data_IF_814851369733
#
_entry.id   IF_814851369733
#
_cell.length_a   1.000
_cell.length_b   1.000
_cell.length_c   1.000
_cell.angle_alpha   90.00
_cell.angle_beta   90.00
_cell.angle_gamma   90.00
#
_symmetry.space_group_name_H-M   'P 1'
#
loop_
_entity.id
_entity.type
_entity.pdbx_description
1 polymer ?
#
# COMPACT_ATOMS: atom_id res chain seq x y z
N UNK A 1 7.65 17.70 3.21
CA UNK A 1 8.34 16.75 3.86
C UNK A 1 7.38 15.29 4.62
N UNK A 2 6.10 16.14 4.31
CA UNK A 2 4.84 15.30 5.02
C UNK A 2 3.82 15.47 3.41
N UNK A 3 2.78 14.33 3.31
CA UNK A 3 1.91 13.97 2.25
C UNK A 3 0.85 15.49 2.19
N UNK A 4 0.74 15.59 3.55
CA UNK A 4 0.03 17.02 3.61
C UNK A 4 0.56 18.06 2.71
N UNK A 5 2.08 18.58 3.11
CA UNK A 5 2.49 19.30 1.72
C UNK A 5 2.68 19.23 0.39
N UNK A 6 2.41 18.05 -0.06
CA UNK A 6 2.78 17.25 -1.87
C UNK A 6 1.11 17.97 -2.46
N UNK A 7 0.02 17.14 -1.62
CA UNK A 7 -1.02 17.71 -1.55
C UNK A 7 -1.24 19.17 -1.92
N UNK A 8 -1.04 20.39 -1.01
CA UNK A 8 -1.38 21.11 -0.96
C UNK A 8 -0.67 22.03 -2.08
N UNK A 9 0.77 21.51 -2.44
CA UNK A 9 1.79 21.64 -3.79
C UNK A 9 0.98 21.29 -5.18
N UNK A 10 0.29 20.32 -5.32
CA UNK A 10 -0.66 19.98 -6.21
C UNK A 10 -2.02 21.06 -5.82
N UNK A 11 -2.53 21.31 -5.15
CA UNK A 11 -4.16 22.14 -4.95
C UNK A 11 -3.57 23.43 -5.47
N UNK A 12 -2.63 23.90 -5.00
CA UNK A 12 -1.79 25.53 -5.38
C UNK A 12 -1.34 25.58 -6.56
N UNK A 13 -0.93 24.34 -7.47
CA UNK A 13 -1.10 24.71 -8.74
C UNK A 13 0.96 24.53 -8.95
N UNK A 14 1.35 24.11 -7.83
CA UNK A 14 2.93 24.34 -7.75
C UNK A 14 3.11 22.93 -9.08
N UNK A 15 2.56 22.56 -9.22
CA UNK A 15 2.77 20.95 -10.29
C UNK A 15 1.76 20.72 -10.65
N UNK A 16 2.02 19.96 -11.53
CA UNK A 16 0.79 18.88 -12.96
C UNK A 16 0.52 17.58 -12.83
N UNK A 17 1.54 17.13 -11.61
CA UNK A 17 1.32 15.65 -11.32
C UNK A 17 2.03 15.60 -9.49
N UNK A 18 1.58 14.38 -8.94
CA UNK A 18 1.91 13.94 -7.90
C UNK A 18 2.51 12.31 -7.76
N UNK A 19 3.92 11.91 -7.61
CA UNK A 19 3.91 10.90 -7.27
C UNK A 19 3.93 10.33 -5.88
N UNK A 20 3.47 9.20 -5.47
CA UNK A 20 3.82 8.78 -4.13
C UNK A 20 3.41 7.20 -3.87
N UNK A 21 3.41 6.44 -2.81
CA UNK A 21 2.44 5.40 -2.77
C UNK A 21 0.87 5.24 -3.47
N UNK A 22 1.49 3.73 -3.94
CA UNK A 22 -0.08 3.82 -5.06
C UNK A 22 -1.41 3.96 -3.44
N UNK A 23 -1.77 3.32 -2.54
CA UNK A 23 -2.34 3.08 -1.19
C UNK A 23 -2.88 5.14 -1.11
N UNK A 24 -1.50 5.64 -0.74
CA UNK A 24 -2.22 7.62 -0.65
C UNK A 24 -2.66 8.32 -1.53
N UNK A 25 -2.43 7.78 -2.97
CA UNK A 25 -2.89 8.07 -3.91
C UNK A 25 -3.82 8.32 -4.66
N UNK A 26 -4.35 6.64 -4.02
CA UNK A 26 -5.50 6.06 -4.29
C UNK A 26 -6.65 6.34 -3.27
N UNK A 27 -6.32 6.59 -2.15
CA UNK A 27 -7.65 7.15 -0.97
C UNK A 27 -7.73 8.65 -1.35
N UNK A 28 -6.96 9.88 -1.78
CA UNK A 28 -6.85 10.94 -1.65
C UNK A 28 -7.38 11.17 -2.93
N UNK A 29 -7.38 10.74 -3.59
CA UNK A 29 -8.48 10.63 -5.05
C UNK A 29 -9.21 10.55 -5.18
N UNK A 30 -10.42 9.32 -4.27
CA UNK A 30 -11.55 9.10 -3.79
C UNK A 30 -12.08 10.49 -3.31
N UNK A 31 -11.08 11.45 -2.38
CA UNK A 31 -12.02 12.08 -1.83
C UNK A 31 -11.99 13.45 -2.37
N UNK A 32 -10.99 13.56 -3.49
CA UNK A 32 -10.59 15.00 -4.01
C UNK A 32 -11.34 14.95 -5.50
N UNK A 33 -12.46 15.25 -5.82
CA UNK A 33 -13.32 15.16 -7.40
C UNK A 33 -11.87 15.96 -8.05
N UNK A 34 -11.86 15.69 -9.18
CA UNK A 34 -11.31 16.39 -10.10
C UNK A 34 -9.62 15.82 -10.43
N UNK A 35 -8.98 14.85 -9.44
CA UNK A 35 -7.97 14.25 -9.60
C UNK A 35 -8.46 12.68 -9.67
N UNK A 36 -7.74 12.31 -10.77
CA UNK A 36 -7.57 10.27 -10.73
C UNK A 36 -5.54 10.08 -10.67
N UNK A 37 -5.51 8.76 -10.33
CA UNK A 37 -4.58 8.29 -10.35
C UNK A 37 -4.29 7.79 -12.31
N UNK A 38 -3.81 8.32 -12.76
CA UNK A 38 -3.25 8.12 -14.13
C UNK A 38 -1.79 7.19 -14.60
N UNK A 39 -1.09 6.94 -13.52
CA UNK A 39 0.06 5.97 -13.48
C UNK A 39 -0.19 5.24 -12.21
N UNK A 40 -0.85 3.91 -12.45
CA UNK A 40 -0.53 2.89 -11.14
C UNK A 40 0.60 2.15 -10.66
N UNK A 41 1.55 2.08 -11.80
CA UNK A 41 2.83 1.88 -11.61
C UNK A 41 4.30 2.38 -12.26
N UNK A 42 5.17 2.58 -11.33
CA UNK A 42 6.05 3.69 -11.43
C UNK A 42 7.26 3.06 -10.60
N UNK A 43 8.65 2.54 -11.85
CA UNK A 43 9.36 1.39 -11.50
C UNK A 43 9.14 0.25 -10.81
N UNK A 44 10.26 -0.51 -10.03
CA UNK A 44 10.33 -1.55 -9.70
C UNK A 44 8.84 -1.45 -8.20
N UNK A 45 8.88 -2.51 -8.16
CA UNK A 45 7.91 -3.22 -6.98
C UNK A 45 8.81 -2.76 -5.99
N UNK A 46 8.33 -1.78 -5.01
CA UNK A 46 8.87 -1.74 -3.24
C UNK A 46 7.26 -2.37 -2.41
N UNK A 47 8.30 -2.56 -1.53
CA UNK A 47 6.73 -3.50 -0.36
C UNK A 47 7.52 -2.89 1.32
N UNK A 48 6.04 -2.94 1.83
CA UNK A 48 6.57 -2.83 3.37
C UNK A 48 6.54 -3.97 4.19
N UNK A 49 7.41 -4.15 5.23
CA UNK A 49 7.95 -5.43 5.89
C UNK A 49 8.19 -4.70 7.30
N UNK A 50 7.32 -6.01 8.29
CA UNK A 50 7.68 -5.72 9.40
C UNK A 50 9.68 -5.57 10.00
N UNK A 51 9.97 -4.90 10.72
CA UNK A 51 11.37 -4.71 10.73
C UNK A 51 11.61 -5.73 12.67
N UNK A 52 12.62 -6.04 12.82
CA UNK A 52 12.98 -6.26 14.30
C UNK A 52 14.53 -5.92 14.25
N UNK A 53 15.18 -6.08 15.64
CA UNK A 53 16.01 -5.59 15.73
C UNK A 53 17.11 -7.05 15.14
N UNK A 54 18.42 -6.20 14.40
CA UNK A 54 20.00 -7.35 14.02
C UNK A 54 20.16 -8.07 15.06
N UNK A 55 19.44 -9.30 15.15
CA UNK A 55 20.82 -10.58 15.35
C UNK A 55 19.55 -10.98 16.36
N UNK A 56 18.16 -10.49 16.13
CA UNK A 56 16.98 -11.03 16.78
C UNK A 56 16.26 -12.02 16.09
N UNK A 57 17.02 -13.39 15.60
CA UNK A 57 16.61 -14.22 14.47
C UNK A 57 15.00 -15.06 14.99
N UNK A 58 15.50 -15.42 16.25
CA UNK A 58 14.17 -16.07 17.24
C UNK A 58 13.02 -15.29 16.56
N UNK A 59 13.00 -13.72 16.98
CA UNK A 59 11.43 -13.08 16.47
C UNK A 59 11.28 -13.27 15.08
N UNK A 60 12.78 -12.78 14.21
CA UNK A 60 12.24 -12.69 12.64
C UNK A 60 11.69 -13.77 12.78
N UNK A 61 12.02 -15.30 12.80
CA UNK A 61 11.76 -16.31 12.31
C UNK A 61 10.31 -16.83 13.11
N UNK A 62 9.81 -16.36 13.85
CA UNK A 62 8.54 -16.03 14.34
C UNK A 62 7.59 -15.48 13.57
N UNK A 63 8.18 -14.07 12.77
CA UNK A 63 7.24 -13.60 12.07
C UNK A 63 7.09 -13.82 10.78
N UNK A 64 8.38 -14.55 10.24
CA UNK A 64 8.32 -15.31 8.92
C UNK A 64 7.30 -16.07 8.83
N UNK A 65 7.24 -17.07 9.67
CA UNK A 65 6.54 -18.07 9.80
C UNK A 65 5.06 -18.08 10.01
N UNK A 66 4.46 -16.77 11.05
CA UNK A 66 3.02 -16.29 10.80
C UNK A 66 2.76 -15.96 9.96
N UNK A 67 3.67 -15.15 9.07
CA UNK A 67 3.02 -14.56 7.95
C UNK A 67 2.87 -15.42 6.95
N UNK A 68 3.72 -16.43 6.36
CA UNK A 68 3.24 -17.76 6.03
C UNK A 68 2.30 -18.49 6.15
N UNK A 69 1.96 -18.80 7.22
CA UNK A 69 0.50 -19.31 7.82
C UNK A 69 -0.73 -18.53 7.25
N UNK A 70 -0.83 -17.23 7.77
CA UNK A 70 -1.87 -15.94 7.23
C UNK A 70 -1.86 -16.15 5.74
N UNK A 71 -0.64 -15.86 5.17
CA UNK A 71 -1.03 -16.10 3.45
C UNK A 71 -1.21 -17.72 2.82
N UNK A 72 -1.28 -18.59 3.86
CA UNK A 72 -1.83 -20.33 3.44
C UNK A 72 -3.69 -19.98 3.68
N UNK A 73 -3.91 -19.26 4.83
CA UNK A 73 -5.06 -18.90 4.80
C UNK A 73 -6.04 -17.67 4.15
N UNK A 74 -5.06 -17.12 3.54
CA UNK A 74 -5.53 -16.01 2.37
C UNK A 74 -6.12 -14.66 3.27
N UNK A 75 -5.30 -14.56 4.34
CA UNK A 75 -6.00 -13.25 5.39
C UNK A 75 -5.62 -11.78 4.92
N UNK A 76 -4.90 -11.71 4.67
CA UNK A 76 -4.60 -9.98 4.22
C UNK A 76 -5.39 -10.05 2.68
N UNK A 77 -5.79 -10.55 1.86
CA UNK A 77 -6.89 -10.47 1.01
C UNK A 77 -8.28 -10.36 1.83
N UNK A 78 -8.72 -11.09 2.40
CA UNK A 78 -9.90 -11.79 3.29
C UNK A 78 -10.22 -9.99 4.53
N UNK A 79 -9.02 -9.66 4.64
CA UNK A 79 -8.36 -8.38 6.10
C UNK A 79 -9.23 -6.98 5.04
N UNK A 80 -8.16 -7.13 3.47
CA UNK A 80 -8.45 -6.44 2.18
C UNK A 80 -9.50 -5.72 2.30
N UNK A 81 -10.78 -6.56 2.21
CA UNK A 81 -12.02 -6.74 1.93
C UNK A 81 -12.84 -6.20 2.99
N UNK A 82 -12.65 -6.82 4.07
CA UNK A 82 -13.01 -5.91 5.11
C UNK A 82 -13.31 -4.53 5.71
N UNK A 83 -11.71 -4.54 5.34
CA UNK A 83 -11.41 -2.85 6.05
C UNK A 83 -10.80 -2.10 4.80
N UNK A 84 -10.24 -1.95 4.14
CA UNK A 84 -9.27 -1.17 3.21
C UNK A 84 -9.78 -1.02 1.72
N UNK A 85 -10.63 -2.11 1.24
CA UNK A 85 -11.49 -1.68 0.15
C UNK A 85 -12.60 -0.29 0.05
N UNK A 86 -13.74 -0.15 1.40
CA UNK A 86 -13.82 0.96 1.47
C UNK A 86 -13.23 2.55 1.17
N UNK A 87 -12.03 2.54 1.47
CA UNK A 87 -10.98 3.27 1.46
C UNK A 87 -10.20 3.74 0.33
N UNK A 88 -9.85 2.42 0.11
CA UNK A 88 -9.13 2.44 -1.79
C UNK A 88 -10.45 2.35 -2.90
N UNK A 89 -10.89 2.05 -2.91
CA UNK A 89 -12.64 1.97 -3.77
C UNK A 89 -12.43 0.75 -4.53
N UNK A 90 -13.60 0.72 -5.11
CA UNK A 90 -14.10 -0.90 -5.89
C UNK A 90 -13.14 -0.91 -6.80
N UNK A 91 -12.38 0.07 -7.38
CA UNK A 91 -11.67 -0.11 -8.74
C UNK A 91 -10.54 -0.42 -8.32
N UNK A 92 -9.58 -0.29 -7.26
CA UNK A 92 -8.41 -0.93 -6.82
C UNK A 92 -8.43 -2.44 -6.86
N UNK A 93 -7.32 -2.72 -7.87
CA UNK A 93 -6.61 -3.98 -7.61
C UNK A 93 -6.28 -4.35 -6.03
N UNK A 94 -6.81 -5.37 -5.75
CA UNK A 94 -6.02 -6.28 -4.29
C UNK A 94 -5.28 -6.46 -4.50
N UNK A 95 -4.51 -7.46 -5.01
CA UNK A 95 -3.54 -8.23 -5.56
C UNK A 95 -2.44 -7.03 -6.30
N UNK A 96 -2.55 -6.14 -6.39
CA UNK A 96 -1.53 -5.04 -6.26
C UNK A 96 -1.44 -4.17 -5.08
N UNK A 97 -1.64 -4.59 -3.95
CA UNK A 97 -2.08 -3.99 -3.17
C UNK A 97 -1.79 -4.52 -1.97
N UNK A 98 -2.15 -6.32 -2.04
CA UNK A 98 -2.02 -7.07 -0.63
C UNK A 98 -0.85 -8.02 -1.30
N UNK A 99 0.07 -8.41 -0.36
CA UNK A 99 0.82 -9.58 -0.64
C UNK A 99 0.67 -10.73 0.31
N UNK A 100 0.44 -11.84 -0.27
CA UNK A 100 0.13 -13.15 0.85
C UNK A 100 1.54 -13.89 1.13
N UNK A 101 1.58 -14.40 2.25
CA UNK A 101 2.72 -15.27 2.43
C UNK A 101 4.15 -14.66 2.43
N UNK A 102 4.37 -13.38 2.21
CA UNK A 102 5.48 -12.49 2.27
C UNK A 102 6.00 -12.64 0.62
N UNK A 103 5.49 -13.45 -0.51
CA UNK A 103 6.06 -13.83 -1.85
C UNK A 103 5.67 -12.96 -2.43
N UNK A 104 6.54 -12.27 -3.34
CA UNK A 104 6.06 -11.67 -4.68
C UNK A 104 6.74 -11.64 -5.87
N UNK A 105 5.26 -12.30 -6.66
CA UNK A 105 5.24 -12.83 -7.85
C UNK A 105 6.22 -12.16 -9.16
#
# INVERSE_FOLDING_TARGET
DQYADAYNALLDGRGDGLSTDNTEVLAWALTNPGYTVGIDSLGDIDTIAPAVQKGNTTLLDAINDEIKTLGEENFFHADYEATLRPVYGESADADSLVVEGGVID
#
